data_IF_126287633532
#
_entry.id   IF_126287633532
#
_cell.length_a   1.000
_cell.length_b   1.000
_cell.length_c   1.000
_cell.angle_alpha   90.00
_cell.angle_beta   90.00
_cell.angle_gamma   90.00
#
_symmetry.space_group_name_H-M   'P 1'
#
loop_
_entity.id
_entity.type
_entity.pdbx_description
1 polymer ?
#
# COMPACT_ATOMS: atom_id res chain seq x y z
N UNK A 1 10.45 17.97 -28.17
CA UNK A 1 10.01 16.53 -27.45
C UNK A 1 8.72 17.29 -26.61
N UNK A 2 7.66 16.29 -26.22
CA UNK A 2 7.24 16.23 -24.77
C UNK A 2 7.90 15.37 -24.10
N UNK A 3 8.04 15.37 -22.58
CA UNK A 3 8.54 14.46 -21.94
C UNK A 3 7.11 13.43 -21.80
N UNK A 4 7.32 12.43 -21.64
CA UNK A 4 6.78 11.64 -20.87
C UNK A 4 5.75 11.35 -19.77
N UNK A 5 4.58 11.78 -19.81
CA UNK A 5 3.36 12.38 -18.70
C UNK A 5 2.56 11.30 -18.49
N UNK A 6 2.44 10.79 -17.39
CA UNK A 6 1.35 9.94 -16.62
C UNK A 6 0.14 10.75 -15.64
N UNK A 7 -0.86 10.62 -16.23
CA UNK A 7 -1.57 11.67 -15.59
C UNK A 7 -2.79 10.69 -14.94
N UNK A 8 -3.06 10.72 -13.41
CA UNK A 8 -3.73 9.98 -12.80
C UNK A 8 -4.99 10.51 -11.99
N UNK A 9 -6.22 11.22 -12.41
CA UNK A 9 -7.55 11.82 -11.78
C UNK A 9 -6.73 12.91 -11.16
N UNK A 10 -6.08 13.65 -10.15
CA UNK A 10 -5.75 15.46 -10.09
C UNK A 10 -3.96 14.98 -9.81
N UNK A 11 -3.57 13.78 -9.70
CA UNK A 11 -1.94 13.53 -9.85
C UNK A 11 -1.57 13.27 -11.12
N UNK A 12 -0.58 14.48 -11.22
CA UNK A 12 0.27 14.14 -12.66
C UNK A 12 1.59 13.50 -12.45
N UNK A 13 2.68 12.90 -12.99
CA UNK A 13 3.83 12.41 -12.62
C UNK A 13 4.83 12.63 -14.41
N UNK A 14 5.14 14.23 -14.34
CA UNK A 14 6.16 14.32 -15.74
C UNK A 14 7.75 13.13 -15.71
N UNK A 15 7.85 11.98 -16.59
CA UNK A 15 9.20 12.13 -16.25
C UNK A 15 10.05 13.02 -17.52
N UNK A 16 11.06 13.81 -16.70
CA UNK A 16 11.98 14.06 -17.88
C UNK A 16 13.78 13.48 -17.33
N UNK A 17 14.68 13.91 -18.19
CA UNK A 17 15.75 13.15 -18.69
C UNK A 17 16.42 14.13 -17.85
N UNK A 18 16.54 15.65 -17.84
CA UNK A 18 17.35 16.54 -16.91
C UNK A 18 16.29 17.38 -16.03
N UNK A 19 17.54 18.00 -15.39
CA UNK A 19 16.80 19.06 -14.37
C UNK A 19 16.25 20.44 -15.10
N UNK A 20 16.79 20.53 -15.85
CA UNK A 20 16.44 22.07 -16.87
C UNK A 20 15.12 21.46 -17.25
N UNK A 21 15.52 20.15 -18.39
CA UNK A 21 14.10 19.97 -18.74
C UNK A 21 12.73 20.03 -17.65
N UNK A 22 13.12 19.23 -16.62
CA UNK A 22 12.21 19.01 -15.60
C UNK A 22 11.56 20.79 -15.06
N UNK A 23 12.34 21.32 -15.02
CA UNK A 23 12.16 22.84 -14.93
C UNK A 23 11.28 23.55 -15.71
N UNK A 24 11.49 23.52 -17.08
CA UNK A 24 10.94 24.01 -17.92
C UNK A 24 9.76 23.27 -18.38
N UNK A 25 9.58 21.21 -18.14
CA UNK A 25 8.55 21.04 -17.82
C UNK A 25 6.97 21.61 -17.14
N UNK A 26 7.37 21.67 -15.51
CA UNK A 26 7.29 22.55 -14.17
C UNK A 26 6.53 23.62 -14.95
N UNK A 27 7.16 24.45 -15.75
CA UNK A 27 6.44 26.00 -15.80
C UNK A 27 5.55 25.95 -17.04
N UNK A 28 5.92 24.96 -18.39
CA UNK A 28 4.78 24.70 -18.92
C UNK A 28 3.66 24.49 -18.54
N UNK A 29 3.82 23.29 -17.56
CA UNK A 29 2.25 22.43 -17.09
C UNK A 29 1.64 24.03 -16.30
N UNK A 30 2.49 24.67 -15.84
CA UNK A 30 2.15 25.99 -14.78
C UNK A 30 1.25 26.84 -15.77
N UNK A 31 1.53 27.03 -16.28
CA UNK A 31 0.97 28.69 -17.90
C UNK A 31 0.06 27.38 -18.24
N UNK A 32 -0.49 26.11 -18.97
CA UNK A 32 -1.25 25.61 -19.68
C UNK A 32 -2.60 25.41 -17.90
N UNK A 33 -2.37 25.15 -16.91
CA UNK A 33 -3.16 24.49 -15.97
C UNK A 33 -4.17 26.29 -15.41
N UNK A 34 -2.99 27.56 -15.22
CA UNK A 34 -3.31 28.43 -14.77
C UNK A 34 -3.95 29.61 -15.90
N UNK A 35 -3.87 29.22 -17.29
CA UNK A 35 -3.87 30.31 -18.27
C UNK A 35 -5.43 29.22 -19.15
N UNK A 36 -5.41 28.11 -19.47
CA UNK A 36 -6.37 27.55 -20.29
C UNK A 36 -7.39 26.91 -19.24
N UNK A 37 -7.22 26.39 -18.09
CA UNK A 37 -8.09 25.96 -17.25
C UNK A 37 -8.56 26.45 -15.61
N UNK A 38 -7.89 27.41 -15.34
CA UNK A 38 -8.18 28.47 -14.50
C UNK A 38 -7.32 27.72 -12.80
N UNK A 39 -7.14 26.97 -13.39
CA UNK A 39 -6.78 26.23 -11.87
C UNK A 39 -5.55 26.25 -11.55
N UNK A 40 -5.27 26.88 -10.10
CA UNK A 40 -4.18 27.01 -9.50
C UNK A 40 -3.40 26.14 -8.80
N UNK A 41 -2.55 25.28 -9.86
CA UNK A 41 -1.24 24.49 -9.09
C UNK A 41 -0.78 24.68 -7.66
N UNK A 42 -0.96 23.82 -6.53
CA UNK A 42 -0.65 23.32 -5.47
C UNK A 42 0.72 23.28 -5.43
N UNK A 43 1.59 24.57 -5.88
CA UNK A 43 3.06 24.96 -5.35
C UNK A 43 3.36 24.16 -4.01
N UNK A 44 2.94 23.68 -3.13
CA UNK A 44 3.59 23.04 -2.33
C UNK A 44 4.00 21.43 -2.05
N UNK A 45 2.85 20.45 -3.38
CA UNK A 45 2.46 19.12 -3.26
C UNK A 45 3.75 19.07 -4.84
N UNK A 46 3.59 20.16 -5.55
CA UNK A 46 4.78 20.20 -7.12
C UNK A 46 6.40 19.99 -6.45
N UNK A 47 6.60 18.95 -6.50
CA UNK A 47 8.24 18.62 -6.20
C UNK A 47 9.22 17.77 -7.59
N UNK A 48 9.90 18.70 -7.91
CA UNK A 48 10.94 17.78 -8.57
C UNK A 48 11.57 16.97 -7.82
N UNK A 49 11.80 15.79 -8.10
CA UNK A 49 12.89 14.33 -7.41
C UNK A 49 13.25 13.96 -8.47
N UNK A 50 14.98 13.31 -8.09
CA UNK A 50 15.51 12.72 -9.05
C UNK A 50 15.36 10.78 -8.89
N UNK A 51 15.30 10.31 -9.75
CA UNK A 51 15.00 9.09 -9.75
C UNK A 51 15.32 8.26 -8.45
N UNK A 52 16.86 8.97 -8.44
CA UNK A 52 17.77 8.45 -6.99
C UNK A 52 17.50 8.42 -5.83
N UNK A 53 16.25 9.72 -5.93
CA UNK A 53 15.63 10.14 -4.33
C UNK A 53 14.66 9.53 -4.02
N UNK A 54 14.30 9.56 -3.22
CA UNK A 54 12.74 8.71 -2.70
C UNK A 54 11.66 10.17 -3.09
N UNK A 55 10.63 9.78 -3.90
CA UNK A 55 9.53 10.17 -4.05
C UNK A 55 8.30 9.53 -3.93
N UNK A 56 7.19 10.65 -3.61
CA UNK A 56 5.88 9.83 -3.29
C UNK A 56 4.51 10.02 -4.77
N UNK A 57 4.18 8.85 -5.20
CA UNK A 57 2.92 9.19 -6.06
C UNK A 57 1.95 7.76 -6.13
N UNK A 58 0.36 8.23 -5.94
CA UNK A 58 -0.70 7.35 -5.86
C UNK A 58 -0.33 6.50 -4.44
N UNK A 59 -0.26 6.84 -3.46
CA UNK A 59 0.11 6.02 -2.24
C UNK A 59 1.36 5.05 -2.41
N UNK A 60 2.24 5.04 -3.39
CA UNK A 60 3.57 4.26 -3.65
C UNK A 60 4.85 5.65 -2.84
N UNK A 61 5.54 5.07 -2.59
CA UNK A 61 6.77 5.50 -2.51
C UNK A 61 7.55 5.12 -3.67
N UNK A 62 8.48 5.59 -4.36
CA UNK A 62 9.26 5.36 -5.46
C UNK A 62 10.71 6.08 -4.70
N UNK A 63 11.81 5.15 -5.12
CA UNK A 63 13.39 5.36 -4.90
C UNK A 63 13.46 5.21 -3.57
N UNK A 64 14.69 4.27 -3.28
CA UNK A 64 15.40 4.58 -1.97
C UNK A 64 17.06 4.17 -2.54
N UNK A 65 17.73 4.68 -2.67
CA UNK A 65 18.98 3.68 -3.07
C UNK A 65 19.38 3.37 -4.63
N UNK A 66 20.18 2.25 -4.92
CA UNK A 66 20.02 1.98 -6.07
C UNK A 66 19.06 1.06 -7.04
N UNK A 67 17.98 0.79 -6.35
CA UNK A 67 17.23 0.15 -6.83
C UNK A 67 15.70 0.37 -6.80
N UNK A 68 14.76 0.34 -7.67
CA UNK A 68 13.55 0.43 -8.48
C UNK A 68 11.97 0.39 -6.80
N UNK A 69 12.65 0.25 -5.82
CA UNK A 69 11.29 0.15 -4.54
C UNK A 69 10.28 0.90 -4.97
N UNK A 70 9.23 0.27 -5.24
CA UNK A 70 7.81 0.38 -5.85
C UNK A 70 7.26 -0.12 -4.27
N UNK A 71 7.23 0.58 -2.92
CA UNK A 71 6.71 0.16 -1.59
C UNK A 71 5.36 1.20 -0.86
N UNK A 72 4.47 0.30 -0.35
CA UNK A 72 3.32 1.11 0.19
C UNK A 72 3.96 2.21 0.74
N UNK A 73 3.63 3.70 0.89
CA UNK A 73 3.81 4.69 1.76
C UNK A 73 3.14 4.29 3.32
N UNK A 74 4.00 4.57 4.23
CA UNK A 74 3.75 4.37 6.05
C UNK A 74 2.18 5.36 6.22
N UNK A 75 2.09 6.19 5.54
CA UNK A 75 0.42 6.55 5.66
C UNK A 75 -0.46 5.79 5.18
N UNK A 76 -0.33 5.04 4.17
CA UNK A 76 -1.36 3.93 3.19
C UNK A 76 -1.10 3.04 3.79
N UNK A 77 -0.27 2.37 5.03
CA UNK A 77 -0.29 1.14 5.96
C UNK A 77 -1.33 1.71 7.23
N UNK A 78 -0.72 2.90 7.74
CA UNK A 78 -1.19 3.03 8.63
C UNK A 78 -3.01 3.64 8.66
N UNK A 79 -3.39 4.35 7.39
CA UNK A 79 -4.68 4.15 7.21
C UNK A 79 -5.43 3.05 7.06
N UNK A 80 -4.79 1.64 6.45
CA UNK A 80 -5.31 0.26 6.61
C UNK A 80 -5.25 -0.56 7.50
N UNK A 81 -4.20 -0.34 8.57
CA UNK A 81 -4.81 -0.54 10.37
C UNK A 81 -5.64 0.37 10.65
N UNK A 82 -5.83 1.54 10.34
CA UNK A 82 -7.20 2.18 11.06
C UNK A 82 -8.26 1.99 10.58
N UNK A 83 -8.53 1.28 9.19
CA UNK A 83 -9.86 0.15 8.97
C UNK A 83 -9.81 -0.64 9.34
N UNK A 84 -8.75 -1.73 9.53
CA UNK A 84 -8.85 -3.17 10.08
C UNK A 84 -9.57 -2.77 11.55
N UNK A 85 -8.72 -1.58 12.18
CA UNK A 85 -9.18 -1.31 13.73
C UNK A 85 -10.37 -1.30 13.88
N UNK A 86 -11.26 -0.60 12.92
CA UNK A 86 -13.10 -0.20 13.68
C UNK A 86 -13.19 -1.27 13.02
N UNK A 87 -13.15 -2.28 11.95
CA UNK A 87 -13.83 -3.41 12.24
C UNK A 87 -13.62 -4.60 13.34
N UNK A 88 -12.45 -4.92 13.85
CA UNK A 88 -12.44 -5.38 14.78
C UNK A 88 -12.26 -4.73 16.70
N UNK A 89 -13.21 -3.72 16.64
CA UNK A 89 -13.12 -3.14 17.45
C UNK A 89 -13.96 -4.53 18.63
N UNK A 90 -13.21 -4.23 20.23
CA UNK A 90 -13.73 -5.01 20.73
C UNK A 90 -15.02 -5.37 21.50
N UNK A 91 -15.27 -4.09 21.44
CA UNK A 91 -16.92 -3.98 22.41
C UNK A 91 -18.20 -4.28 20.94
N UNK A 92 -17.88 -5.22 20.46
CA UNK A 92 -18.91 -5.56 19.08
C UNK A 92 -19.50 -6.65 19.78
N UNK A 93 -20.82 -7.31 19.54
CA UNK A 93 -21.66 -8.66 20.07
C UNK A 93 -21.09 -9.29 18.48
N UNK A 94 -20.46 -9.45 17.75
CA UNK A 94 -20.42 -9.56 16.41
C UNK A 94 -19.67 -11.60 16.59
N UNK A 95 -20.49 -12.25 16.07
CA UNK A 95 -19.48 -13.47 15.95
C UNK A 95 -18.22 -13.49 14.97
N UNK A 96 -17.25 -14.11 15.28
CA UNK A 96 -15.75 -14.06 14.62
C UNK A 96 -16.33 -14.06 13.29
N UNK A 97 -16.92 -15.02 12.72
CA UNK A 97 -17.28 -15.19 11.39
C UNK A 97 -17.38 -13.99 10.46
N UNK A 98 -18.24 -13.27 11.33
CA UNK A 98 -19.11 -12.09 10.60
C UNK A 98 -17.89 -11.03 10.82
N UNK A 99 -17.19 -10.97 11.55
CA UNK A 99 -15.85 -9.83 11.45
C UNK A 99 -14.74 -10.53 10.39
N UNK A 100 -14.28 -11.70 10.32
CA UNK A 100 -13.45 -12.09 9.26
C UNK A 100 -14.34 -11.97 7.79
N UNK A 101 -15.84 -12.34 7.79
CA UNK A 101 -16.29 -11.48 6.14
C UNK A 101 -16.23 -9.96 5.81
N UNK A 102 -16.63 -9.25 7.40
CA UNK A 102 -15.99 -7.77 7.16
C UNK A 102 -14.82 -7.53 6.60
N UNK A 103 -13.72 -8.07 7.07
CA UNK A 103 -12.16 -7.97 7.37
C UNK A 103 -11.89 -8.38 5.55
N UNK A 104 -12.50 -9.17 5.06
CA UNK A 104 -12.04 -10.03 3.96
C UNK A 104 -12.15 -9.21 2.46
N UNK A 105 -12.93 -8.39 2.86
CA UNK A 105 -12.71 -6.99 1.23
C UNK A 105 -11.94 -6.11 1.63
N UNK A 106 -11.78 -6.13 2.93
CA UNK A 106 -10.81 -4.84 3.14
C UNK A 106 -9.14 -5.34 3.11
N UNK A 107 -8.42 -6.26 2.76
CA UNK A 107 -7.61 -7.45 2.84
C UNK A 107 -7.25 -7.30 1.52
N UNK A 108 -8.33 -7.96 0.54
CA UNK A 108 -8.33 -7.91 -0.93
C UNK A 108 -8.48 -7.04 -1.29
N UNK A 109 -8.84 -5.70 -1.08
CA UNK A 109 -8.53 -4.33 -1.70
C UNK A 109 -7.62 -4.02 -1.79
N UNK A 110 -6.91 -3.66 -0.47
CA UNK A 110 -5.76 -3.09 -0.10
C UNK A 110 -4.20 -3.99 -1.21
N UNK A 111 -4.35 -5.37 -0.65
CA UNK A 111 -3.43 -6.23 -1.27
C UNK A 111 -3.40 -6.47 -3.35
N UNK A 112 -4.87 -6.59 -3.49
CA UNK A 112 -4.90 -5.87 -4.98
C UNK A 112 -4.34 -4.89 -4.89
N UNK A 113 -4.56 -3.46 -4.55
CA UNK A 113 -3.97 -2.32 -4.79
C UNK A 113 -2.38 -2.53 -4.52
N UNK A 114 -2.05 -2.95 -3.55
CA UNK A 114 -0.58 -2.33 -3.62
C UNK A 114 0.15 -3.90 -4.11
N UNK A 115 -0.06 -4.41 -5.03
CA UNK A 115 0.63 -6.26 -5.25
C UNK A 115 1.67 -6.01 -6.13
N UNK A 116 1.68 -4.60 -7.12
CA UNK A 116 2.67 -4.43 -8.09
C UNK A 116 3.92 -3.86 -7.03
N UNK A 117 3.83 -3.55 -5.61
CA UNK A 117 5.29 -3.26 -5.44
C UNK A 117 5.79 -3.73 -4.43
N UNK A 118 7.27 -3.88 -4.53
CA UNK A 118 7.74 -4.61 -3.52
C UNK A 118 7.08 -5.02 -2.23
N UNK A 119 6.40 -5.39 -1.67
CA UNK A 119 5.65 -5.46 -0.45
C UNK A 119 5.11 -6.72 0.35
N UNK A 120 6.20 -7.81 -0.51
CA UNK A 120 6.13 -9.28 0.69
C UNK A 120 6.34 -8.97 2.10
N UNK A 121 7.35 -7.98 2.47
CA UNK A 121 7.39 -8.09 4.15
C UNK A 121 6.21 -7.16 4.65
N UNK A 122 5.80 -6.20 3.99
CA UNK A 122 4.71 -5.14 4.63
C UNK A 122 3.35 -6.34 4.72
N UNK A 123 3.07 -6.95 3.88
CA UNK A 123 1.96 -7.90 3.36
C UNK A 123 1.98 -9.06 4.78
N UNK A 124 3.02 -9.74 5.13
CA UNK A 124 3.68 -10.78 6.19
C UNK A 124 3.45 -10.04 7.64
N UNK A 125 4.03 -8.97 7.44
CA UNK A 125 3.83 -8.16 8.99
C UNK A 125 2.31 -7.60 8.80
N UNK A 126 1.66 -7.49 7.93
CA UNK A 126 0.16 -7.27 7.97
C UNK A 126 -0.95 -8.29 8.85
N UNK A 127 -0.51 -9.00 7.56
CA UNK A 127 -1.25 -10.86 7.74
C UNK A 127 -0.76 -11.06 9.33
N UNK A 128 0.62 -11.03 10.34
CA UNK A 128 0.75 -11.34 11.61
C UNK A 128 -0.33 -11.03 12.76
N UNK A 129 0.17 -9.61 12.11
CA UNK A 129 -0.57 -7.67 12.86
C UNK A 129 -2.02 -8.69 13.04
N UNK A 130 -2.22 -8.92 11.52
CA UNK A 130 -4.47 -9.25 11.26
C UNK A 130 -4.67 -10.67 12.72
N UNK A 131 -3.60 -11.02 12.51
CA UNK A 131 -3.94 -12.34 13.43
C UNK A 131 -3.57 -12.09 14.90
N UNK A 132 -3.28 -11.14 15.26
CA UNK A 132 -3.06 -10.64 16.29
C UNK A 132 -4.24 -10.36 16.96
N UNK A 133 -4.47 -9.38 16.27
CA UNK A 133 -5.85 -8.70 16.28
C UNK A 133 -7.08 -9.44 16.68
N UNK A 134 -7.21 -10.77 16.10
CA UNK A 134 -8.51 -11.29 15.76
C UNK A 134 -8.27 -12.34 17.02
N UNK A 135 -7.22 -12.67 17.72
CA UNK A 135 -6.63 -13.22 19.02
C UNK A 135 -7.43 -12.55 19.79
N UNK A 136 -6.66 -11.32 19.67
CA UNK A 136 -6.96 -10.16 21.10
C UNK A 136 -8.37 -9.98 20.61
N UNK A 137 -9.09 -9.87 19.48
CA UNK A 137 -10.70 -9.39 19.91
C UNK A 137 -11.55 -10.87 20.68
N UNK A 138 -10.96 -12.15 20.05
CA UNK A 138 -11.33 -13.66 20.85
C UNK A 138 -11.29 -13.83 22.11
N UNK A 139 -9.94 -13.26 23.23
CA UNK A 139 -9.57 -13.17 24.06
C UNK A 139 -9.74 -12.40 25.10
N UNK A 140 -10.71 -11.17 24.41
CA UNK A 140 -10.71 -9.81 25.15
C UNK A 140 -9.60 -9.89 25.81
N UNK A 141 -8.58 -9.84 25.32
CA UNK A 141 -6.97 -9.32 25.70
C UNK A 141 -6.12 -8.72 24.81
N UNK A 142 -5.05 -8.01 25.14
CA UNK A 142 -3.54 -8.00 24.13
C UNK A 142 -2.92 -8.40 24.76
N UNK A 143 -2.61 -9.88 24.70
CA UNK A 143 -1.68 -10.48 25.59
C UNK A 143 -0.44 -11.99 24.05
N UNK A 144 0.62 -11.45 24.39
CA UNK A 144 1.10 -12.61 23.09
C UNK A 144 1.65 -13.74 24.03
N UNK A 145 1.38 -13.53 25.04
CA UNK A 145 1.84 -15.26 26.08
C UNK A 145 0.27 -16.00 25.36
N UNK A 146 -1.34 -15.34 25.94
CA UNK A 146 -2.45 -16.06 25.18
C UNK A 146 -2.01 -15.93 23.71
N UNK A 147 -1.67 -15.44 22.87
CA UNK A 147 -2.19 -15.57 21.68
C UNK A 147 -1.24 -17.04 21.11
N UNK A 148 -0.71 -18.01 22.06
CA UNK A 148 0.20 -18.94 21.72
C UNK A 148 -0.93 -19.84 21.65
N UNK A 149 -1.98 -19.78 22.43
CA UNK A 149 -2.94 -20.89 22.44
C UNK A 149 -4.14 -20.60 21.67
N UNK A 150 -3.87 -19.62 20.72
CA UNK A 150 -4.70 -19.83 19.55
C UNK A 150 -4.34 -20.15 18.48
N UNK A 151 -4.14 -21.00 17.39
CA UNK A 151 -3.33 -21.41 16.66
C UNK A 151 -3.84 -20.13 14.44
N UNK A 152 -3.14 -19.66 14.11
CA UNK A 152 -3.17 -18.85 12.97
C UNK A 152 -4.02 -19.57 12.18
N UNK A 153 -4.10 -21.32 11.73
CA UNK A 153 -4.99 -21.57 10.80
C UNK A 153 -6.51 -21.54 11.59
N UNK A 154 -6.57 -21.06 12.52
CA UNK A 154 -8.00 -21.34 12.81
C UNK A 154 -9.14 -20.06 12.44
N UNK A 155 -7.93 -18.99 11.95
CA UNK A 155 -8.96 -18.02 11.34
C UNK A 155 -8.71 -18.41 9.63
N UNK A 156 -8.22 -19.33 8.85
CA UNK A 156 -7.63 -19.92 7.75
C UNK A 156 -9.30 -20.81 7.47
N UNK A 157 -9.04 -21.83 8.34
CA UNK A 157 -10.83 -22.24 8.38
C UNK A 157 -11.96 -21.57 8.16
N UNK A 158 -11.91 -20.30 9.11
CA UNK A 158 -12.86 -19.49 8.95
C UNK A 158 -12.83 -18.19 7.91
N UNK A 159 -11.96 -18.72 6.68
CA UNK A 159 -12.35 -18.07 5.40
C UNK A 159 -11.27 -17.09 5.38
N UNK A 160 -10.47 -16.42 6.70
CA UNK A 160 -9.43 -15.29 6.21
C UNK A 160 -8.84 -15.23 5.20
N UNK A 161 -8.94 -14.04 4.68
CA UNK A 161 -7.55 -14.25 3.16
C UNK A 161 -6.17 -13.61 4.24
N UNK A 162 -5.27 -14.06 3.29
CA UNK A 162 -4.15 -13.75 3.45
C UNK A 162 -3.38 -12.72 1.98
N UNK A 163 -2.95 -11.93 3.20
CA UNK A 163 -2.45 -10.49 1.94
C UNK A 163 -1.19 -11.45 1.12
N UNK A 164 -0.39 -12.23 2.13
CA UNK A 164 0.82 -12.80 1.82
C UNK A 164 0.26 -13.83 -0.06
N UNK A 165 -0.49 -14.76 0.48
CA UNK A 165 -1.54 -15.74 -0.20
C UNK A 165 -1.81 -14.77 -1.36
N UNK A 166 -2.26 -13.82 -1.38
CA UNK A 166 -2.85 -12.88 -2.71
C UNK A 166 -1.80 -12.34 -2.89
N UNK A 167 -1.08 -12.19 -2.96
CA UNK A 167 1.03 -11.93 -3.41
C UNK A 167 1.40 -12.78 -4.01
N UNK A 168 1.15 -14.02 -3.45
CA UNK A 168 1.70 -15.16 -3.55
C UNK A 168 0.83 -15.52 -5.71
N UNK A 169 -0.63 -15.74 -5.28
CA UNK A 169 -1.36 -16.05 -6.71
C UNK A 169 -1.00 -14.75 -7.80
N UNK A 170 -0.62 -13.94 -7.24
CA UNK A 170 -0.65 -12.62 -8.34
C UNK A 170 0.42 -12.42 -9.12
N UNK A 171 1.43 -12.44 -7.76
CA UNK A 171 2.88 -12.80 -8.33
C UNK A 171 3.86 -13.45 -8.02
N UNK A 172 3.95 -14.97 -8.41
CA UNK A 172 4.55 -16.03 -7.86
C UNK A 172 5.83 -15.70 -8.27
N UNK A 173 6.69 -15.36 -9.32
CA UNK A 173 7.88 -14.73 -9.40
C UNK A 173 8.60 -14.54 -8.12
N UNK A 174 7.78 -13.87 -7.39
CA UNK A 174 8.62 -13.35 -6.27
C UNK A 174 8.98 -14.38 -5.13
N UNK A 175 8.36 -15.45 -5.16
CA UNK A 175 8.39 -16.76 -4.32
C UNK A 175 9.50 -17.73 -5.20
N UNK A 176 10.01 -17.56 -5.79
CA UNK A 176 11.00 -18.51 -6.79
C UNK A 176 12.14 -18.17 -6.06
N UNK A 177 12.63 -19.65 -5.78
CA UNK A 177 14.31 -19.13 -5.24
C UNK A 177 14.93 -19.01 -6.45
N UNK A 178 15.77 -17.69 -6.58
CA UNK A 178 16.79 -17.81 -7.75
C UNK A 178 17.76 -18.76 -7.60
N UNK A 179 17.30 -19.91 -7.66
CA UNK A 179 18.53 -21.32 -7.69
C UNK A 179 18.09 -22.45 -8.64
N UNK A 180 18.27 -22.25 -9.69
CA UNK A 180 18.54 -23.30 -11.13
C UNK A 180 19.19 -21.78 -11.79
N UNK A 181 20.57 -22.00 -11.71
CA UNK A 181 21.81 -21.89 -12.51
C UNK A 181 22.68 -22.94 -12.39
#
# INVERSE_FOLDING_TARGET
MYPPACPYGDDIMILCRSRQEAKAALEQTKNILEDMLSFKLNSKKAKTARKSQAFKFLGYLFGSGYSDYKMPRPQAVKAFKTKVRKVTRRQQPKAMSQIVKELNPVIRGWGRYFVYGKSKRVFWQLDCWIRDRLKAYKLKKWSKLSYQKIPGWRFEKLGLNSLYGLLKQQRPELFLVKGQR
#
